data_IF_322218194645
#
_entry.id   IF_322218194645
#
_cell.length_a   1.000
_cell.length_b   1.000
_cell.length_c   1.000
_cell.angle_alpha   90.00
_cell.angle_beta   90.00
_cell.angle_gamma   90.00
#
_symmetry.space_group_name_H-M   'P 1'
#
loop_
_entity.id
_entity.type
_entity.pdbx_description
1 polymer ?
#
# COMPACT_ATOMS: atom_id res chain seq x y z
N UNK A 1 1.22 29.96 -7.54
CA UNK A 1 0.79 28.23 -8.03
C UNK A 1 1.82 27.75 -9.22
N UNK A 2 1.79 28.59 -10.63
CA UNK A 2 2.85 28.73 -11.46
C UNK A 2 4.60 28.56 -11.42
N UNK A 3 4.95 29.74 -10.47
CA UNK A 3 5.58 29.07 -9.93
C UNK A 3 6.54 28.55 -8.80
N UNK A 4 5.94 27.94 -8.15
CA UNK A 4 5.62 26.58 -7.06
C UNK A 4 6.33 25.31 -8.39
N UNK A 5 5.02 25.31 -9.36
CA UNK A 5 4.74 24.37 -10.30
C UNK A 5 6.33 24.06 -11.52
N UNK A 6 7.18 25.55 -11.47
CA UNK A 6 8.15 25.31 -12.29
C UNK A 6 9.72 24.79 -11.33
N UNK A 7 9.30 25.31 -9.96
CA UNK A 7 10.71 24.79 -9.16
C UNK A 7 10.31 23.60 -8.79
N UNK A 8 9.37 23.11 -8.34
CA UNK A 8 8.92 21.28 -8.72
C UNK A 8 10.00 21.05 -9.77
N UNK A 9 9.44 21.27 -10.95
CA UNK A 9 9.30 20.36 -12.41
C UNK A 9 10.89 20.43 -12.67
N UNK A 10 11.72 22.01 -12.15
CA UNK A 10 13.05 22.29 -12.66
C UNK A 10 13.67 20.86 -11.87
N UNK A 11 13.18 20.16 -10.56
CA UNK A 11 13.84 19.23 -9.54
C UNK A 11 13.59 17.89 -10.64
N UNK A 12 13.01 17.98 -12.01
CA UNK A 12 12.73 16.77 -12.37
C UNK A 12 11.82 16.06 -12.17
N UNK A 13 10.82 16.12 -10.86
CA UNK A 13 9.55 15.46 -10.20
C UNK A 13 8.66 15.78 -11.03
N UNK A 14 8.22 16.23 -12.38
CA UNK A 14 6.80 16.26 -12.98
C UNK A 14 6.74 16.68 -14.46
N UNK A 15 6.11 15.22 -14.93
CA UNK A 15 5.58 14.88 -16.09
C UNK A 15 4.86 15.72 -16.80
N UNK A 16 4.16 16.64 -15.97
CA UNK A 16 2.91 17.12 -16.03
C UNK A 16 3.05 18.78 -17.43
N UNK A 17 2.46 18.66 -17.59
CA UNK A 17 2.77 19.95 -18.85
C UNK A 17 2.30 21.33 -17.67
N UNK A 18 3.22 22.17 -18.69
CA UNK A 18 2.72 23.53 -17.96
C UNK A 18 1.48 24.04 -17.99
N UNK A 19 0.99 24.78 -16.45
CA UNK A 19 -0.20 24.77 -16.53
C UNK A 19 -0.49 26.24 -17.43
N UNK A 20 0.10 27.23 -17.44
CA UNK A 20 0.39 27.97 -18.60
C UNK A 20 -0.13 27.73 -20.41
N UNK A 21 0.29 26.15 -20.19
CA UNK A 21 -0.29 25.75 -21.64
C UNK A 21 -1.97 25.84 -21.92
N UNK A 22 -2.82 25.79 -21.28
CA UNK A 22 -4.46 25.23 -20.86
C UNK A 22 -5.00 26.80 -21.04
N UNK A 23 -6.04 27.13 -21.81
CA UNK A 23 -6.79 28.21 -22.29
C UNK A 23 -7.58 28.67 -20.83
N UNK A 24 -7.75 30.58 -20.63
CA UNK A 24 -8.18 30.55 -19.45
C UNK A 24 -9.00 30.22 -18.79
N UNK A 25 -9.81 29.35 -19.67
CA UNK A 25 -11.70 28.88 -18.99
C UNK A 25 -11.39 27.61 -18.45
N UNK A 26 -9.85 26.85 -18.42
CA UNK A 26 -9.72 25.51 -17.77
C UNK A 26 -10.38 25.50 -16.06
N UNK A 27 -10.62 24.23 -16.10
CA UNK A 27 -10.90 24.37 -14.78
C UNK A 27 -10.48 23.14 -14.20
N UNK A 28 -9.44 23.09 -12.82
CA UNK A 28 -8.45 22.63 -11.91
C UNK A 28 -9.05 22.26 -10.78
N UNK A 29 -9.37 20.98 -10.69
CA UNK A 29 -9.40 20.28 -9.07
C UNK A 29 -8.03 20.60 -8.15
N UNK A 30 -7.75 21.01 -6.89
CA UNK A 30 -7.00 21.54 -6.10
C UNK A 30 -7.00 20.34 -5.28
N UNK A 31 -6.41 19.70 -4.76
CA UNK A 31 -6.37 18.69 -4.01
C UNK A 31 -4.77 18.38 -3.20
N UNK A 32 -5.20 19.10 -1.69
CA UNK A 32 -4.13 19.48 -0.74
C UNK A 32 -4.16 18.44 -0.07
N UNK A 33 -2.91 18.13 -0.14
CA UNK A 33 -2.29 16.72 0.39
C UNK A 33 -1.05 16.33 2.13
N UNK A 34 -1.01 16.22 2.74
CA UNK A 34 0.38 15.98 3.51
C UNK A 34 1.52 15.50 2.59
N UNK A 35 2.53 15.99 2.89
CA UNK A 35 3.87 14.78 1.86
C UNK A 35 3.95 13.87 2.47
N UNK A 36 3.69 13.36 1.32
CA UNK A 36 4.69 11.28 2.03
C UNK A 36 5.46 10.80 2.13
N UNK A 37 6.55 12.00 1.75
CA UNK A 37 8.22 11.45 1.53
C UNK A 37 8.15 11.16 -0.24
N UNK A 38 9.08 9.77 -0.23
CA UNK A 38 9.71 9.04 -0.86
C UNK A 38 8.95 8.14 -1.53
N UNK A 39 8.98 7.52 -2.83
CA UNK A 39 7.96 5.92 -3.29
C UNK A 39 8.65 5.10 -2.66
N UNK A 40 8.20 4.14 -2.22
CA UNK A 40 8.84 2.60 -2.04
C UNK A 40 9.96 2.22 -3.15
N UNK A 41 9.52 2.56 -4.39
CA UNK A 41 10.32 2.46 -5.89
C UNK A 41 12.02 3.04 -5.37
N UNK A 42 11.88 4.12 -5.05
CA UNK A 42 12.94 4.78 -4.54
C UNK A 42 13.97 5.03 -2.85
N UNK A 43 12.98 4.10 -2.61
CA UNK A 43 13.24 4.40 -0.92
C UNK A 43 13.89 3.23 -0.49
N UNK A 44 15.26 3.46 0.04
CA UNK A 44 16.13 2.42 0.65
C UNK A 44 15.81 1.81 1.89
N UNK A 45 15.30 0.47 1.76
CA UNK A 45 15.45 -0.23 3.19
C UNK A 45 16.77 -0.52 3.71
N UNK A 46 16.80 -0.22 4.60
CA UNK A 46 18.16 -0.14 5.30
C UNK A 46 18.29 -1.46 6.45
N UNK A 47 17.18 -2.07 7.02
CA UNK A 47 16.83 -3.46 8.16
C UNK A 47 15.74 -4.02 8.06
N UNK A 48 16.30 -5.49 8.19
CA UNK A 48 14.85 -6.34 8.43
C UNK A 48 13.91 -6.02 9.13
N UNK A 49 13.67 -5.05 10.44
CA UNK A 49 12.73 -5.02 10.78
C UNK A 49 12.02 -3.71 10.48
N UNK A 50 13.10 -2.91 9.49
CA UNK A 50 12.21 -1.77 8.33
C UNK A 50 11.54 -2.47 7.53
N UNK A 51 11.64 -3.61 7.49
CA UNK A 51 11.24 -4.09 5.86
C UNK A 51 9.67 -4.99 6.97
N UNK A 52 9.67 -5.18 7.66
CA UNK A 52 8.15 -5.91 8.49
C UNK A 52 7.77 -4.92 8.82
N UNK A 53 8.07 -3.53 9.31
CA UNK A 53 7.24 -2.07 10.04
C UNK A 53 6.68 -1.82 8.84
N UNK A 54 7.00 -1.59 7.68
CA UNK A 54 6.45 -1.13 6.05
C UNK A 54 5.59 -1.89 5.68
N UNK A 55 5.37 -3.58 5.89
CA UNK A 55 4.61 -4.64 5.40
C UNK A 55 3.22 -4.58 6.20
N UNK A 56 3.71 -4.56 7.49
CA UNK A 56 2.92 -4.78 8.93
C UNK A 56 1.88 -3.35 8.86
N UNK A 57 2.38 -2.10 8.60
CA UNK A 57 1.43 -0.90 8.31
C UNK A 57 0.25 -0.72 7.55
N UNK A 58 1.17 -1.40 6.27
CA UNK A 58 0.09 -1.86 4.73
C UNK A 58 -0.86 -2.89 5.34
N UNK A 59 -0.38 -3.50 5.87
CA UNK A 59 -1.46 -5.04 6.41
C UNK A 59 -2.43 -4.22 6.81
N UNK A 60 -2.12 -3.30 7.98
CA UNK A 60 -2.80 -2.84 8.95
C UNK A 60 -3.83 -1.91 8.62
N UNK A 61 -3.34 -1.05 7.64
CA UNK A 61 -3.83 0.05 7.08
C UNK A 61 -4.79 -0.63 6.14
N UNK A 62 -4.57 -1.48 4.88
CA UNK A 62 -5.66 -2.06 4.23
C UNK A 62 -6.73 -3.09 4.96
N UNK A 63 -6.63 -3.80 6.22
CA UNK A 63 -7.06 -4.58 6.66
C UNK A 63 -8.62 -3.61 7.61
N UNK A 64 -8.04 -2.56 7.93
CA UNK A 64 -8.88 -1.52 8.64
C UNK A 64 -9.57 -0.67 7.54
N UNK A 65 -9.27 -0.75 6.37
CA UNK A 65 -9.88 0.06 5.43
C UNK A 65 -10.95 -1.35 5.00
N UNK A 66 -11.05 -2.28 4.63
CA UNK A 66 -11.57 -3.81 4.41
C UNK A 66 -12.73 -3.67 4.90
N UNK A 67 -12.35 -3.82 6.54
CA UNK A 67 -13.39 -3.71 7.50
C UNK A 67 -14.05 -2.67 7.60
N UNK A 68 -13.84 -1.58 7.50
CA UNK A 68 -15.00 -0.06 7.81
C UNK A 68 -15.33 0.19 6.16
N UNK A 69 -14.67 0.08 5.15
CA UNK A 69 -15.14 0.27 3.64
C UNK A 69 -15.87 -0.54 2.95
N UNK A 70 -14.86 -1.65 3.05
CA UNK A 70 -14.94 -2.62 2.37
C UNK A 70 -13.95 -2.54 0.58
N UNK A 71 -12.89 -1.92 1.18
CA UNK A 71 -11.95 -1.25 0.57
C UNK A 71 -11.29 -2.10 0.01
N UNK A 72 -11.40 -1.41 -1.38
CA UNK A 72 -10.05 -2.06 -2.51
C UNK A 72 -8.75 -1.54 -2.89
N UNK A 73 -8.01 -1.09 -2.98
CA UNK A 73 -6.96 -0.02 -3.56
C UNK A 73 -6.78 -0.66 -5.27
N UNK A 74 -6.69 -1.80 -5.78
CA UNK A 74 -6.50 -1.78 -7.33
C UNK A 74 -5.27 -1.84 -7.61
N UNK A 75 -4.62 -0.45 -7.16
CA UNK A 75 -3.40 -0.08 -7.59
C UNK A 75 -2.75 0.14 -6.97
N UNK A 76 -1.97 -0.96 -6.18
CA UNK A 76 -1.08 -0.69 -4.95
C UNK A 76 0.16 -1.24 -5.57
N UNK A 77 1.22 -0.04 -6.48
CA UNK A 77 2.51 -0.65 -6.93
C UNK A 77 3.38 -0.12 -5.86
N UNK A 78 4.64 -0.16 -6.06
CA UNK A 78 5.51 0.54 -5.49
C UNK A 78 5.55 1.89 -5.42
N UNK A 79 4.97 1.97 -6.32
CA UNK A 79 5.16 3.93 -6.58
C UNK A 79 3.91 4.30 -5.84
N UNK A 80 2.92 3.97 -5.78
CA UNK A 80 1.77 4.25 -5.21
C UNK A 80 1.73 4.23 -3.24
N UNK A 81 3.08 3.81 -3.23
CA UNK A 81 3.49 3.64 -1.56
C UNK A 81 4.85 4.81 -0.90
N UNK A 82 4.16 5.95 -0.79
CA UNK A 82 4.56 6.76 0.04
C UNK A 82 5.61 6.31 1.34
N UNK A 83 6.79 6.67 1.97
CA UNK A 83 7.57 6.93 2.82
C UNK A 83 8.42 7.87 3.59
N UNK A 84 7.71 8.53 4.37
CA UNK A 84 8.58 9.65 5.13
C UNK A 84 9.43 9.03 6.27
N UNK A 85 10.93 9.28 6.42
CA UNK A 85 11.60 8.94 7.58
C UNK A 85 11.42 9.54 8.26
N UNK A 86 11.47 8.83 9.75
CA UNK A 86 11.03 9.22 11.37
C UNK A 86 11.96 8.43 12.38
N UNK A 87 11.41 8.72 13.37
CA UNK A 87 12.92 8.30 14.51
C UNK A 87 12.10 6.14 14.16
N UNK A 88 13.40 5.75 14.83
CA UNK A 88 13.06 4.23 14.51
C UNK A 88 12.08 3.59 15.66
N UNK A 89 11.70 4.76 17.13
CA UNK A 89 10.86 4.00 18.06
C UNK A 89 9.70 4.67 18.02
N UNK A 90 9.50 5.89 16.81
CA UNK A 90 7.85 6.08 16.63
C UNK A 90 6.85 5.10 16.39
N UNK A 91 6.29 5.50 16.83
CA UNK A 91 5.08 4.43 16.71
C UNK A 91 3.90 5.25 15.65
N UNK A 92 3.32 4.18 15.02
CA UNK A 92 1.83 4.09 14.11
C UNK A 92 0.90 3.46 15.20
N UNK A 93 -0.14 4.16 15.32
CA UNK A 93 -1.30 3.75 15.97
C UNK A 93 -2.81 3.55 15.32
N UNK A 94 -3.11 2.25 15.44
CA UNK A 94 -4.19 2.13 14.42
C UNK A 94 -5.24 1.07 15.14
N UNK A 95 -6.21 1.22 15.48
CA UNK A 95 -7.20 0.31 16.10
C UNK A 95 -7.51 -0.69 15.33
N UNK A 96 -7.88 -2.21 15.12
CA UNK A 96 -8.34 -3.11 15.34
C UNK A 96 -8.82 -4.07 16.09
N UNK A 97 -10.17 -4.78 15.23
CA UNK A 97 -10.87 -5.46 16.69
C UNK A 97 -11.17 -5.03 17.54
N UNK A 98 -11.76 -3.57 17.57
CA UNK A 98 -11.57 -3.62 18.81
C UNK A 98 -10.31 -3.28 19.99
N UNK A 99 -9.32 -3.54 19.76
CA UNK A 99 -7.89 -2.98 20.31
C UNK A 99 -7.19 -2.02 19.56
N UNK A 100 -6.41 -1.48 20.54
CA UNK A 100 -5.32 -0.41 20.06
C UNK A 100 -4.00 -1.43 19.84
N UNK A 101 -3.54 -0.95 18.26
CA UNK A 101 -2.55 -1.94 17.91
C UNK A 101 -1.24 -0.57 17.66
N UNK A 102 0.09 -0.78 18.33
CA UNK A 102 0.98 -0.26 17.74
C UNK A 102 2.04 -0.65 17.18
N UNK A 103 2.43 -0.35 16.26
CA UNK A 103 3.45 -0.64 14.99
C UNK A 103 4.84 -0.17 15.49
N UNK A 104 6.04 0.01 15.49
CA UNK A 104 6.81 0.69 15.72
C UNK A 104 7.26 0.70 14.44
N UNK A 105 7.99 2.29 14.25
CA UNK A 105 8.10 2.62 12.59
C UNK A 105 9.64 2.04 12.15
N UNK A 106 10.67 2.21 12.66
CA UNK A 106 11.79 0.90 12.37
C UNK A 106 12.14 2.14 11.37
N UNK A 107 12.09 3.20 11.48
CA UNK A 107 12.70 4.73 10.68
C UNK A 107 11.92 5.20 9.54
N UNK A 108 10.97 4.09 9.32
CA UNK A 108 9.51 4.42 8.00
C UNK A 108 7.84 4.65 8.82
N UNK A 109 7.79 6.06 8.02
CA UNK A 109 6.20 6.16 7.96
C UNK A 109 5.41 5.95 6.81
N UNK A 110 4.78 4.82 6.59
CA UNK A 110 3.71 4.51 5.30
C UNK A 110 2.80 5.10 4.97
N UNK A 111 2.57 5.75 3.92
CA UNK A 111 1.42 6.04 3.57
C UNK A 111 0.87 5.65 2.02
N UNK A 112 -0.05 5.29 1.84
CA UNK A 112 -0.60 4.87 0.54
C UNK A 112 -1.55 6.25 -0.30
N UNK A 113 -1.40 6.19 -1.39
CA UNK A 113 -1.83 7.42 -2.35
C UNK A 113 -2.56 6.49 -3.31
N UNK A 114 -3.04 7.45 -4.71
CA UNK A 114 -3.72 6.83 -5.42
C UNK A 114 -4.93 6.32 -5.47
N UNK A 115 -6.26 7.15 -5.50
CA UNK A 115 -7.40 6.54 -4.72
C UNK A 115 -7.79 6.28 -6.61
N UNK A 116 -7.32 6.32 -7.09
CA UNK A 116 -7.86 6.75 -8.72
C UNK A 116 -8.63 5.71 -9.25
N UNK A 117 -8.59 4.69 -8.60
CA UNK A 117 -8.82 2.66 -9.00
C UNK A 117 -9.48 2.27 -7.79
N UNK A 118 -9.65 2.90 -6.83
CA UNK A 118 -9.72 1.74 -5.54
C UNK A 118 -10.90 1.97 -5.75
N UNK A 119 -11.65 0.77 -5.09
CA UNK A 119 -13.29 0.64 -4.81
C UNK A 119 -13.42 0.68 -3.26
N UNK A 120 -14.46 1.15 -2.76
CA UNK A 120 -14.86 1.55 -1.65
C UNK A 120 -16.65 1.53 -1.20
N UNK A 121 -17.45 0.97 -0.22
CA UNK A 121 -18.64 1.08 0.41
C UNK A 121 -18.59 1.90 1.42
N UNK A 122 -19.87 2.89 1.39
CA UNK A 122 -20.06 3.42 3.07
C UNK A 122 -21.62 3.32 2.85
N UNK A 123 -21.96 3.24 3.52
CA UNK A 123 -23.69 2.94 3.88
C UNK A 123 -24.07 2.19 2.52
N UNK A 124 -24.94 3.19 2.03
CA UNK A 124 -25.47 2.31 0.55
C UNK A 124 -25.29 3.28 -0.29
N UNK A 125 -24.03 3.84 -0.28
CA UNK A 125 -22.95 3.99 -1.71
C UNK A 125 -21.70 3.02 -1.66
N UNK A 126 -21.57 3.08 -3.26
CA UNK A 126 -20.52 2.59 -3.56
C UNK A 126 -19.25 3.21 -4.73
N UNK A 127 -18.47 3.58 -4.44
CA UNK A 127 -17.55 4.37 -5.30
C UNK A 127 -16.48 3.49 -5.72
N UNK A 128 -16.32 3.26 -7.23
CA UNK A 128 -15.06 2.50 -7.87
C UNK A 128 -14.75 2.92 -9.35
N UNK A 129 -13.76 2.97 -9.67
CA UNK A 129 -13.35 2.87 -10.91
C UNK A 129 -14.20 1.59 -12.23
N UNK A 130 -14.75 1.88 -13.14
CA UNK A 130 -14.92 0.90 -13.76
C UNK A 130 -13.83 0.42 -14.84
N UNK A 131 -12.97 -0.72 -14.74
CA UNK A 131 -12.21 -0.91 -15.74
C UNK A 131 -13.12 -1.94 -16.81
N UNK A 132 -13.85 -2.42 -16.65
CA UNK A 132 -14.40 -2.96 -17.72
C UNK A 132 -14.16 -2.46 -19.45
N UNK A 133 -13.90 -1.74 -19.57
CA UNK A 133 -13.32 -1.13 -21.13
C UNK A 133 -12.44 -0.45 -21.05
N UNK A 134 -11.44 -0.56 -20.14
CA UNK A 134 -9.97 0.17 -20.13
C UNK A 134 -8.96 -1.25 -20.79
N UNK A 135 -8.80 -1.79 -21.56
CA UNK A 135 -8.44 -2.96 -22.19
C UNK A 135 -7.22 -2.59 -22.26
N UNK A 136 -6.67 -1.61 -22.55
CA UNK A 136 -5.16 -1.00 -22.37
C UNK A 136 -4.20 -1.37 -21.01
N UNK A 137 -4.55 -1.32 -20.21
CA UNK A 137 -3.78 -1.80 -18.90
C UNK A 137 -3.65 -3.18 -18.78
N UNK A 138 -4.63 -4.00 -19.02
CA UNK A 138 -4.12 -5.47 -19.02
C UNK A 138 -3.70 -5.73 -20.54
N UNK A 139 -2.54 -4.90 -21.02
CA UNK A 139 -2.04 -5.35 -22.81
C UNK A 139 -0.65 -5.16 -21.95
N UNK A 140 0.03 -6.34 -21.62
CA UNK A 140 0.96 -5.97 -21.45
C UNK A 140 1.48 -7.79 -20.89
N UNK A 141 3.11 -7.73 -21.15
CA UNK A 141 3.55 -9.44 -20.55
C UNK A 141 4.74 -9.35 -19.94
N UNK A 142 4.55 -10.41 -19.17
CA UNK A 142 6.03 -10.50 -18.44
C UNK A 142 6.37 -10.06 -17.05
N UNK A 143 6.24 -8.86 -16.61
CA UNK A 143 5.94 -7.61 -15.27
C UNK A 143 4.78 -8.10 -14.70
N UNK A 144 5.60 -8.43 -12.74
CA UNK A 144 4.76 -8.25 -11.94
C UNK A 144 3.61 -7.40 -11.79
N UNK A 145 3.50 -6.19 -12.51
CA UNK A 145 2.18 -5.39 -11.82
C UNK A 145 1.20 -5.81 -12.91
N UNK A 146 1.46 -6.02 -14.33
CA UNK A 146 0.27 -6.55 -15.27
C UNK A 146 -0.36 -7.91 -14.89
N UNK A 147 0.55 -8.68 -14.22
CA UNK A 147 0.00 -10.31 -13.81
C UNK A 147 -0.98 -9.93 -12.57
N UNK A 148 -0.46 -8.70 -11.74
CA UNK A 148 -1.80 -8.02 -10.80
C UNK A 148 -3.16 -7.38 -11.34
N UNK A 149 -2.58 -6.83 -12.47
CA UNK A 149 -3.88 -6.16 -13.22
C UNK A 149 -4.89 -7.28 -14.13
N UNK A 150 -4.35 -8.44 -14.59
CA UNK A 150 -4.66 -9.43 -15.24
C UNK A 150 -5.10 -10.38 -13.84
N UNK A 151 -4.60 -10.45 -13.23
CA UNK A 151 -5.16 -11.44 -12.12
C UNK A 151 -6.61 -10.79 -11.05
N UNK A 152 -6.47 -9.38 -11.20
CA UNK A 152 -7.52 -8.69 -10.68
C UNK A 152 -8.68 -8.87 -11.94
N UNK A 153 -8.48 -8.94 -13.05
CA UNK A 153 -9.44 -9.62 -14.19
C UNK A 153 -10.44 -10.30 -13.97
N UNK A 154 -9.55 -11.47 -13.70
CA UNK A 154 -10.16 -12.74 -13.72
C UNK A 154 -10.78 -12.84 -12.29
N UNK A 155 -10.24 -12.71 -10.87
CA UNK A 155 -10.99 -12.51 -9.89
C UNK A 155 -12.24 -11.85 -9.88
N UNK A 156 -12.24 -10.51 -10.34
CA UNK A 156 -13.81 -9.53 -10.41
C UNK A 156 -14.55 -10.25 -11.75
N UNK A 157 -14.04 -11.19 -12.80
CA UNK A 157 -14.65 -11.71 -13.82
C UNK A 157 -14.87 -10.23 -14.82
N UNK A 158 -14.05 -9.21 -14.81
CA UNK A 158 -14.20 -8.42 -15.48
C UNK A 158 -15.44 -7.35 -14.71
N UNK A 159 -16.31 -7.73 -13.99
CA UNK A 159 -17.10 -6.74 -12.92
C UNK A 159 -16.81 -6.33 -11.84
N UNK A 160 -16.44 -4.91 -11.85
CA UNK A 160 -15.66 -3.94 -10.90
C UNK A 160 -16.40 -3.65 -10.15
N UNK A 161 -18.00 -3.46 -9.52
CA UNK A 161 -18.57 -2.85 -8.80
C UNK A 161 -18.43 -3.86 -7.86
N UNK A 162 -18.34 -5.19 -7.36
CA UNK A 162 -18.56 -5.61 -6.17
C UNK A 162 -17.15 -5.70 -5.47
N UNK A 163 -17.48 -6.29 -4.12
CA UNK A 163 -15.91 -6.13 -3.30
C UNK A 163 -15.39 -7.63 -3.34
N UNK A 164 -14.26 -7.77 -3.45
CA UNK A 164 -13.50 -8.66 -3.93
C UNK A 164 -11.71 -8.41 -3.09
N UNK A 165 -11.63 -8.48 -1.61
CA UNK A 165 -10.60 -8.38 -0.69
C UNK A 165 -9.43 -8.95 -1.17
N UNK A 166 -9.80 -9.75 -1.71
CA UNK A 166 -8.58 -10.73 -2.61
C UNK A 166 -8.07 -10.10 -3.14
N UNK A 167 -8.12 -9.15 -3.85
CA UNK A 167 -7.61 -8.36 -4.63
C UNK A 167 -6.17 -7.20 -4.11
N UNK A 168 -6.65 -7.02 -2.63
CA UNK A 168 -5.48 -6.03 -1.55
C UNK A 168 -4.62 -7.39 -1.25
N UNK A 169 -5.28 -8.53 -0.69
CA UNK A 169 -3.90 -9.70 -0.79
C UNK A 169 -3.14 -10.02 -1.79
N UNK A 170 -3.38 -9.63 -3.29
CA UNK A 170 -2.70 -9.81 -4.45
C UNK A 170 -1.09 -8.93 -4.54
N UNK A 171 -1.74 -7.67 -4.17
CA UNK A 171 -0.88 -6.26 -4.06
C UNK A 171 -0.21 -6.57 -3.10
N UNK A 172 -0.86 -6.91 -1.70
CA UNK A 172 0.40 -6.95 -0.60
C UNK A 172 1.49 -8.51 -1.07
N UNK A 173 0.95 -8.77 -1.74
CA UNK A 173 1.94 -10.36 -2.01
C UNK A 173 3.08 -9.91 -3.44
N UNK A 174 2.59 -8.99 -4.45
CA UNK A 174 3.16 -8.65 -4.81
C UNK A 174 4.51 -7.27 -4.33
N UNK A 175 4.05 -6.49 -3.27
CA UNK A 175 5.20 -5.56 -2.84
C UNK A 175 5.61 -6.13 -1.89
N UNK A 176 5.55 -7.47 -0.99
CA UNK A 176 5.89 -8.40 -0.24
C UNK A 176 7.71 -8.96 -1.28
N UNK A 177 7.24 -9.43 -2.90
CA UNK A 177 7.99 -9.76 -3.08
C UNK A 177 9.20 -8.59 -3.98
N UNK A 178 8.51 -7.57 -4.22
CA UNK A 178 9.19 -6.39 -4.96
C UNK A 178 10.60 -6.00 -3.42
N UNK A 179 9.99 -6.11 -2.04
CA UNK A 179 10.60 -5.33 -1.08
C UNK A 179 11.88 -6.66 -0.77
N UNK A 180 11.26 -7.96 -0.92
CA UNK A 180 12.35 -8.82 -0.73
C UNK A 180 13.18 -9.10 -1.74
N UNK A 181 13.24 -8.85 -2.74
CA UNK A 181 14.07 -9.05 -4.17
C UNK A 181 14.91 -7.63 -4.01
N UNK A 182 14.47 -6.34 -3.73
CA UNK A 182 15.32 -5.21 -3.00
C UNK A 182 16.81 -5.66 -1.80
N UNK A 183 15.91 -6.33 -0.59
CA UNK A 183 16.67 -6.56 0.18
C UNK A 183 17.88 -7.33 0.02
N UNK A 184 17.79 -7.79 -0.91
CA UNK A 184 18.46 -8.90 -1.88
C UNK A 184 19.74 -8.15 -2.75
N UNK A 185 19.15 -7.19 -3.27
CA UNK A 185 20.07 -6.57 -3.81
C UNK A 185 20.93 -5.54 -3.11
N UNK A 186 20.54 -4.98 -2.54
CA UNK A 186 21.00 -4.43 -1.15
C UNK A 186 22.22 -4.74 -0.08
N UNK A 187 21.47 -6.09 -0.11
CA UNK A 187 22.19 -6.65 0.97
C UNK A 187 22.48 -6.79 2.23
N UNK A 188 21.03 -6.42 2.85
CA UNK A 188 20.65 -5.59 3.86
C UNK A 188 19.95 -6.85 4.80
N UNK A 189 20.55 -7.46 5.93
CA UNK A 189 20.65 -8.16 6.83
C UNK A 189 21.44 -9.52 6.05
N UNK A 190 21.07 -10.82 6.72
CA UNK A 190 21.83 -11.80 6.43
C UNK A 190 20.95 -12.72 5.38
N UNK A 191 21.35 -13.90 4.88
CA UNK A 191 20.26 -14.52 4.09
C UNK A 191 19.63 -15.62 4.92
N UNK A 192 19.80 -15.76 5.90
CA UNK A 192 19.08 -16.27 6.83
C UNK A 192 18.05 -15.64 6.99
N UNK A 193 17.96 -14.27 7.57
CA UNK A 193 17.17 -13.14 7.76
C UNK A 193 16.09 -12.71 6.55
N UNK A 194 16.96 -12.48 5.56
CA UNK A 194 16.08 -12.78 4.04
C UNK A 194 14.84 -13.26 3.76
N UNK A 195 15.60 -14.67 4.23
CA UNK A 195 14.93 -16.05 3.99
C UNK A 195 13.58 -16.24 5.00
N UNK A 196 13.67 -15.72 5.67
CA UNK A 196 12.48 -15.67 7.34
C UNK A 196 11.78 -14.53 7.04
N UNK A 197 12.35 -13.64 6.77
CA UNK A 197 11.13 -12.43 5.93
C UNK A 197 10.56 -13.04 5.07
N UNK A 198 10.76 -13.45 3.94
CA UNK A 198 10.49 -13.86 3.08
C UNK A 198 8.70 -15.07 3.08
N UNK A 199 9.79 -15.96 4.30
CA UNK A 199 8.72 -17.08 4.63
C UNK A 199 7.86 -16.93 5.64
N UNK A 200 7.71 -15.79 6.22
CA UNK A 200 6.94 -14.99 7.19
C UNK A 200 5.37 -14.75 6.18
N UNK A 201 5.71 -14.36 5.26
CA UNK A 201 4.64 -14.17 4.35
C UNK A 201 3.95 -15.14 3.12
N UNK A 202 4.93 -16.08 3.15
CA UNK A 202 4.95 -17.14 1.86
C UNK A 202 3.42 -17.41 1.84
N UNK A 203 2.36 -18.08 2.98
CA UNK A 203 0.98 -18.42 2.48
C UNK A 203 0.12 -17.14 2.89
N UNK A 204 0.36 -15.91 2.21
CA UNK A 204 -0.91 -15.13 2.33
C UNK A 204 -1.55 -15.32 1.43
N UNK A 205 -1.28 -16.26 -0.01
CA UNK A 205 -2.48 -16.58 -0.76
C UNK A 205 -3.43 -17.35 -0.59
N UNK A 206 -3.18 -17.81 0.40
CA UNK A 206 -4.33 -18.74 1.48
C UNK A 206 -5.48 -18.06 2.05
N UNK A 207 -5.06 -16.71 2.14
CA UNK A 207 -6.22 -15.52 2.96
C UNK A 207 -6.79 -15.13 2.00
N UNK A 208 -8.63 -14.59 2.63
CA UNK A 208 -9.42 -14.16 2.02
C UNK A 208 -9.21 -12.78 1.72
N UNK A 209 -8.70 -12.10 2.73
CA UNK A 209 -8.40 -10.47 3.25
C UNK A 209 -7.02 -10.34 3.52
N UNK A 210 -6.65 -9.10 3.85
CA UNK A 210 -5.69 -8.59 4.57
C UNK A 210 -6.25 -8.77 6.11
N UNK A 211 -7.28 -8.43 6.39
CA UNK A 211 -8.13 -8.67 7.42
C UNK A 211 -7.97 -9.91 8.36
N UNK A 212 -8.12 -10.69 7.16
CA UNK A 212 -8.33 -12.26 8.29
C UNK A 212 -7.07 -12.96 8.66
N UNK A 213 -5.96 -12.00 7.73
CA UNK A 213 -4.79 -12.28 7.78
C UNK A 213 -3.55 -11.30 9.00
N UNK A 214 -4.34 -10.57 9.39
CA UNK A 214 -3.67 -9.49 10.61
C UNK A 214 -4.71 -10.08 11.73
N UNK A 215 -6.04 -10.88 11.79
CA UNK A 215 -6.58 -11.23 13.04
C UNK A 215 -5.70 -12.63 13.21
N UNK A 216 -5.66 -13.21 12.44
CA UNK A 216 -5.11 -14.68 12.94
C UNK A 216 -4.09 -14.68 13.17
N UNK A 217 -2.76 -13.70 12.86
CA UNK A 217 -1.12 -13.45 13.29
C UNK A 217 -1.09 -12.43 14.08
N UNK A 218 -1.63 -11.18 14.31
CA UNK A 218 -1.47 -10.23 15.48
C UNK A 218 -1.10 -10.73 16.91
N UNK A 219 -1.49 -11.97 17.39
CA UNK A 219 -1.19 -12.13 18.64
C UNK A 219 0.21 -13.15 18.55
N UNK A 220 0.52 -14.19 17.65
CA UNK A 220 1.27 -15.28 17.67
C UNK A 220 2.34 -15.39 16.45
N UNK A 221 2.27 -14.44 15.69
CA UNK A 221 2.80 -14.41 14.16
C UNK A 221 3.68 -12.91 14.00
N UNK A 222 3.05 -12.05 13.81
CA UNK A 222 3.60 -10.96 13.72
C UNK A 222 5.12 -10.62 14.88
N UNK A 223 5.86 -10.14 14.33
CA UNK A 223 7.16 -9.78 15.14
C UNK A 223 7.23 -9.17 16.61
N UNK A 224 6.85 -9.44 17.87
CA UNK A 224 6.72 -7.97 19.05
C UNK A 224 7.53 -7.48 19.20
N UNK A 225 8.87 -7.37 18.22
CA UNK A 225 9.98 -5.90 18.11
C UNK A 225 9.26 -5.13 17.24
N UNK A 226 8.30 -5.14 16.71
CA UNK A 226 7.39 -4.32 15.46
C UNK A 226 5.94 -4.18 15.61
N UNK A 227 5.79 -4.63 16.66
CA UNK A 227 3.96 -4.72 16.68
C UNK A 227 3.81 -4.75 18.41
N UNK A 228 3.10 -4.12 18.99
CA UNK A 228 2.41 -3.86 20.67
C UNK A 228 1.15 -3.49 20.42
N UNK A 229 0.31 -4.54 21.10
CA UNK A 229 -0.89 -4.34 20.95
C UNK A 229 -1.61 -4.35 22.54
N UNK A 230 -2.35 -3.36 22.99
CA UNK A 230 -3.27 -3.13 23.76
C UNK A 230 -4.53 -3.76 24.27
N UNK A 231 -4.63 -4.76 25.41
CA UNK A 231 -5.87 -5.55 25.23
C UNK A 231 -7.15 -4.63 25.69
N UNK A 232 -8.26 -4.42 24.96
CA UNK A 232 -9.35 -4.03 25.42
C UNK A 232 -9.43 -3.62 26.82
N UNK A 233 -9.62 -2.54 27.27
CA UNK A 233 -9.98 -2.29 28.55
C UNK A 233 -11.44 -2.86 28.82
N UNK A 234 -11.91 -4.15 30.20
CA UNK A 234 -12.92 -4.38 30.10
C UNK A 234 -13.56 -3.40 30.65
N UNK A 235 -14.72 -2.44 30.01
CA UNK A 235 -15.66 -2.05 30.72
C UNK A 235 -16.50 -2.03 31.54
#
# INVERSE_FOLDING_TARGET
MIYAWREYKQNGKSDKLNPNLFPANQSFLLLFAENGGTSLKEYKITTILQAYSIVYQLFMALAVAEFRLSFEHRDLNCENILITSVDCIDTIRSKFDGSEVYIYAHGARVKIINSSFCRMTKGTSTIYFDWASNEEFFMGEGDSEHIAFQTMRRISKNIWRPFHSMTNVLWLAYIIDFIHDQLKESNVGSTEERTAFFLHFKCLHRYASAWKWVRDHIDKHMKKDVIEKEEPQKA
#
